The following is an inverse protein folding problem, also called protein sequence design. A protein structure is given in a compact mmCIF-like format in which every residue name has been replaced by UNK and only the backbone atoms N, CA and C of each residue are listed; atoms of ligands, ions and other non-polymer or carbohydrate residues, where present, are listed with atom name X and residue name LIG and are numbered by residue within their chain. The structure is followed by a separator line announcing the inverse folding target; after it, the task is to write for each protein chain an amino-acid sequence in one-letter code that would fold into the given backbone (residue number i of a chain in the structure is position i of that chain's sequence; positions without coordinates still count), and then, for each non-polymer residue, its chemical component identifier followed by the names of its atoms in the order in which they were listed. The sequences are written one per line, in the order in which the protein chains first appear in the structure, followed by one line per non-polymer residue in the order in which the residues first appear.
data_IF_067668424662
#
_entry.id   IF_067668424662
#
_cell.length_a   1.000
_cell.length_b   1.000
_cell.length_c   1.000
_cell.angle_alpha   90.00
_cell.angle_beta   90.00
_cell.angle_gamma   90.00
#
_symmetry.space_group_name_H-M   'P 1'
#
loop_
_entity.id
_entity.type
_entity.pdbx_description
1 polymer ?
#
# COMPACT_ATOMS: atom_id res chain seq x y z
N UNK A 1 -3.19 -24.45 -10.15
CA UNK A 1 -2.09 -22.84 -9.81
C UNK A 1 -2.61 -21.73 -10.49
N UNK A 2 -3.81 -20.66 -9.39
CA UNK A 2 -3.85 -19.58 -9.75
C UNK A 2 -2.65 -18.65 -10.44
N UNK A 3 -3.34 -18.49 -11.88
CA UNK A 3 -2.63 -17.23 -12.65
C UNK A 3 -2.65 -16.11 -12.41
N UNK A 4 -1.49 -15.65 -12.02
CA UNK A 4 -1.23 -14.23 -11.02
C UNK A 4 -1.59 -13.25 -12.49
N UNK A 5 -1.62 -12.30 -12.24
CA UNK A 5 -1.83 -11.18 -13.21
C UNK A 5 -0.06 -10.59 -13.10
N UNK A 6 -0.39 -10.34 -14.22
CA UNK A 6 1.41 -9.24 -15.02
C UNK A 6 1.93 -8.72 -13.44
N UNK A 7 2.87 -8.46 -13.49
CA UNK A 7 3.56 -7.79 -12.04
C UNK A 7 3.34 -6.12 -12.23
N UNK A 8 3.49 -5.34 -11.43
CA UNK A 8 3.30 -3.73 -12.09
C UNK A 8 4.96 -3.10 -11.18
N UNK A 9 5.62 -2.08 -11.68
CA UNK A 9 6.21 -1.00 -10.80
C UNK A 9 5.53 -0.34 -10.38
N UNK A 10 5.24 -0.67 -9.00
CA UNK A 10 4.34 0.46 -8.43
C UNK A 10 4.83 1.93 -7.63
N UNK A 11 4.43 3.13 -7.86
CA UNK A 11 5.17 3.70 -7.94
C UNK A 11 4.18 5.45 -8.69
N UNK A 12 4.48 6.48 -7.94
CA UNK A 12 3.07 7.69 -7.92
C UNK A 12 3.32 7.76 -10.12
N UNK A 13 4.51 7.54 -10.30
CA UNK A 13 4.12 7.59 -12.02
C UNK A 13 4.10 6.32 -12.67
N UNK A 14 3.13 5.71 -12.06
CA UNK A 14 2.78 4.31 -12.84
C UNK A 14 1.97 4.35 -14.04
N UNK A 15 2.58 3.49 -15.03
CA UNK A 15 1.78 3.44 -16.49
C UNK A 15 0.54 2.94 -16.28
N UNK A 16 0.23 2.07 -15.19
CA UNK A 16 -1.15 1.92 -14.62
C UNK A 16 -1.60 2.30 -13.36
N UNK A 17 -2.78 2.61 -13.19
CA UNK A 17 -3.39 3.62 -12.27
C UNK A 17 -3.30 2.55 -10.97
N UNK A 18 -3.39 1.26 -11.34
CA UNK A 18 -3.51 0.75 -10.29
C UNK A 18 -2.33 0.92 -9.32
N UNK A 19 -1.07 0.79 -9.86
CA UNK A 19 0.15 1.00 -8.92
C UNK A 19 0.38 2.19 -8.95
N UNK A 20 -0.27 3.19 -9.18
CA UNK A 20 -0.23 4.77 -8.82
C UNK A 20 -1.36 4.70 -7.64
N UNK A 21 -2.26 4.22 -7.44
CA UNK A 21 -3.37 4.23 -6.73
C UNK A 21 -2.49 3.00 -5.29
N UNK A 22 -1.64 1.96 -5.25
CA UNK A 22 -1.02 1.27 -4.75
C UNK A 22 -0.02 2.08 -4.00
N UNK A 23 0.94 2.73 -4.44
CA UNK A 23 1.90 3.87 -3.59
C UNK A 23 1.31 4.65 -2.60
N UNK A 24 2.31 4.98 -1.46
CA UNK A 24 1.86 5.99 -0.75
C UNK A 24 1.83 7.24 -0.89
N UNK A 25 2.22 8.18 -1.69
CA UNK A 25 2.10 9.40 -2.40
C UNK A 25 1.27 9.38 -3.38
N UNK A 26 -0.06 9.15 -3.03
CA UNK A 26 -1.19 8.70 -3.89
C UNK A 26 -1.45 10.78 -3.97
N UNK A 27 -1.22 11.67 -3.89
CA UNK A 27 -1.83 12.92 -3.91
C UNK A 27 -0.48 13.56 -5.09
N UNK A 28 0.29 12.87 -5.16
CA UNK A 28 1.76 13.19 -6.20
C UNK A 28 1.36 12.34 -7.07
N UNK A 29 0.85 11.01 -6.89
CA UNK A 29 0.54 10.22 -8.55
C UNK A 29 -0.89 11.58 -9.18
N UNK A 30 -1.73 11.94 -8.41
CA UNK A 30 -3.13 12.89 -8.84
C UNK A 30 -2.71 14.26 -9.19
N UNK A 31 -1.32 14.65 -8.89
CA UNK A 31 -0.66 15.50 -9.61
C UNK A 31 -0.26 15.65 -10.87
N UNK A 32 0.21 14.32 -11.22
CA UNK A 32 0.87 13.64 -12.23
C UNK A 32 -0.08 13.14 -13.12
N UNK A 33 -1.40 13.25 -12.68
CA UNK A 33 -2.15 13.06 -13.97
C UNK A 33 -2.76 11.55 -13.75
N UNK A 34 -2.06 10.71 -13.39
CA UNK A 34 -2.17 9.40 -13.18
C UNK A 34 -3.07 8.77 -12.87
N UNK A 35 -3.85 9.53 -10.74
CA UNK A 35 -4.82 9.24 -10.76
C UNK A 35 -5.83 10.69 -10.88
N UNK A 36 -6.81 10.38 -11.00
CA UNK A 36 -8.10 11.17 -10.90
C UNK A 36 -8.81 11.31 -9.19
N UNK A 37 -8.81 10.46 -8.47
CA UNK A 37 -9.22 10.85 -7.49
C UNK A 37 -7.86 10.38 -6.20
N UNK A 38 -8.32 11.02 -5.38
CA UNK A 38 -7.40 10.93 -3.82
C UNK A 38 -7.78 9.52 -3.21
N UNK A 39 -6.84 9.63 -2.39
CA UNK A 39 -6.74 8.44 -1.52
C UNK A 39 -6.66 8.76 -0.09
N UNK A 40 -7.69 9.76 0.33
CA UNK A 40 -7.17 10.15 2.05
C UNK A 40 -7.21 8.71 3.04
N UNK A 41 -6.52 8.98 4.29
CA UNK A 41 -6.03 8.33 5.21
C UNK A 41 -6.43 8.75 6.47
N UNK A 42 -7.48 8.02 7.53
CA UNK A 42 -7.24 8.04 8.90
C UNK A 42 -6.40 7.30 9.56
N UNK A 43 -5.50 7.59 10.37
CA UNK A 43 -4.42 7.14 11.36
C UNK A 43 -4.41 8.00 12.64
N UNK A 44 -4.06 7.05 13.28
CA UNK A 44 -3.76 7.39 14.98
C UNK A 44 -4.66 8.74 15.27
N UNK A 45 -6.15 8.56 14.93
CA UNK A 45 -7.05 9.70 15.72
C UNK A 45 -6.50 10.92 14.21
N UNK A 46 -6.02 11.39 13.39
CA UNK A 46 -5.84 12.00 12.25
C UNK A 46 -5.88 11.59 10.93
N UNK A 47 -6.30 12.85 10.38
CA UNK A 47 -6.86 12.65 8.31
C UNK A 47 -5.37 13.35 8.27
N UNK A 48 -5.25 12.73 6.90
CA UNK A 48 -3.97 13.03 5.98
C UNK A 48 -4.90 12.61 4.70
N UNK A 49 -3.82 13.58 3.85
CA UNK A 49 -4.52 13.25 2.03
C UNK A 49 -4.02 11.76 1.55
N UNK A 50 -2.80 11.19 2.17
CA UNK A 50 -2.53 10.22 1.54
C UNK A 50 -1.53 9.57 2.50
N UNK A 51 -1.07 8.24 2.52
CA UNK A 51 -0.44 7.62 3.00
C UNK A 51 1.12 8.31 3.15
N UNK A 52 1.76 8.75 2.16
CA UNK A 52 3.05 9.26 2.45
C UNK A 52 2.87 10.64 3.31
N UNK A 53 1.81 11.39 3.83
CA UNK A 53 1.67 12.07 4.41
C UNK A 53 1.49 11.55 5.98
N UNK A 54 0.35 10.95 6.19
CA UNK A 54 0.94 10.22 7.08
C UNK A 54 2.46 9.46 8.26
N UNK A 55 2.63 8.92 7.44
CA UNK A 55 4.09 8.43 6.98
C UNK A 55 5.53 9.46 7.70
N UNK A 56 5.21 10.60 6.64
CA UNK A 56 6.50 11.29 7.12
C UNK A 56 5.79 12.17 8.20
N UNK A 57 4.50 12.39 8.73
CA UNK A 57 4.57 12.36 10.31
C UNK A 57 5.14 11.61 11.27
N UNK A 58 4.45 10.46 10.92
CA UNK A 58 4.56 9.59 12.40
C UNK A 58 5.88 8.94 12.71
N UNK A 59 6.91 9.05 11.38
CA UNK A 59 8.51 8.45 10.96
C UNK A 59 9.32 8.91 12.15
N UNK A 60 8.91 10.06 13.21
CA UNK A 60 9.83 11.13 14.03
C UNK A 60 9.75 10.38 15.31
N UNK A 61 8.75 9.62 15.74
CA UNK A 61 8.32 9.37 17.11
C UNK A 61 8.21 7.36 16.81
N UNK A 62 8.02 7.07 15.40
CA UNK A 62 8.26 5.76 15.66
C UNK A 62 9.23 4.97 15.82
N UNK A 63 9.53 3.86 17.00
CA UNK A 63 10.61 3.09 16.91
C UNK A 63 10.67 1.93 15.52
N UNK A 64 9.32 1.39 14.95
CA UNK A 64 9.57 0.77 13.81
C UNK A 64 9.27 1.79 12.71
N UNK A 65 9.98 2.03 11.54
CA UNK A 65 8.89 2.83 10.37
C UNK A 65 8.50 1.37 9.83
N UNK A 66 8.97 0.26 9.50
CA UNK A 66 8.59 -0.88 8.73
C UNK A 66 7.06 -1.07 9.23
N UNK A 67 6.89 -1.34 11.01
CA UNK A 67 5.98 -1.70 10.93
C UNK A 67 4.64 -0.86 11.19
N UNK A 68 5.41 0.30 10.96
CA UNK A 68 4.37 1.86 11.24
C UNK A 68 3.91 1.48 9.83
N UNK A 69 5.04 1.66 8.75
CA UNK A 69 4.74 1.63 7.28
C UNK A 69 3.34 0.27 7.36
N UNK A 70 3.20 -1.04 7.41
CA UNK A 70 2.62 -1.88 7.47
C UNK A 70 1.01 -1.42 8.13
N UNK A 71 0.80 -0.62 9.53
CA UNK A 71 -0.03 -0.29 9.84
C UNK A 71 -0.95 1.05 8.48
N UNK A 72 -0.16 1.95 8.38
CA UNK A 72 -0.77 3.06 7.54
C UNK A 72 -1.22 1.92 6.46
N UNK A 73 -0.49 1.08 5.77
CA UNK A 73 -1.30 0.51 4.61
C UNK A 73 -2.04 -0.52 4.81
N UNK A 74 -2.33 -1.45 5.68
CA UNK A 74 -3.49 -1.96 6.20
C UNK A 74 -4.52 -0.89 6.53
N UNK A 75 -4.28 0.10 6.96
CA UNK A 75 -5.33 1.09 7.20
C UNK A 75 -5.85 1.85 6.23
N UNK A 76 -5.32 1.93 5.00
CA UNK A 76 -5.34 2.18 3.74
C UNK A 76 -5.94 1.29 3.13
N UNK A 77 -5.98 0.13 2.99
CA UNK A 77 -6.51 -1.07 2.43
C UNK A 77 -8.24 -0.82 2.99
N UNK A 78 -8.42 -1.05 4.41
CA UNK A 78 -9.52 -1.39 5.11
C UNK A 78 -10.57 0.04 4.58
N UNK A 79 -9.80 1.20 4.40
CA UNK A 79 -10.65 2.75 4.09
C UNK A 79 -10.88 2.82 2.82
N UNK A 80 -10.15 1.47 1.71
CA UNK A 80 -9.99 1.83 0.10
C UNK A 80 -10.66 0.67 0.07
N UNK A 81 -11.72 0.08 0.01
CA UNK A 81 -12.35 -1.47 0.04
C UNK A 81 -12.26 -1.66 -1.71
N UNK A 82 -12.74 -0.90 -2.67
CA UNK A 82 -12.61 -0.81 -4.34
C UNK A 82 -10.66 -1.45 -4.60
N UNK A 83 -9.40 -0.55 -3.74
CA UNK A 83 -8.65 -0.76 -3.90
C UNK A 83 -8.37 -2.55 -3.94
N UNK A 84 -8.50 -2.98 -2.51
CA UNK A 84 -8.26 -4.35 -1.83
C UNK A 84 -9.17 -5.34 -2.96
N UNK A 85 -9.67 -4.87 -3.49
CA UNK A 85 -10.96 -6.05 -4.24
C UNK A 85 -10.14 -6.23 -5.35
N UNK A 86 -9.07 -5.15 -5.97
CA UNK A 86 -8.00 -5.03 -7.05
C UNK A 86 -7.22 -5.55 -7.18
N UNK A 87 -7.01 -6.16 -5.85
CA UNK A 87 -5.60 -6.55 -5.42
C UNK A 87 -5.81 -8.23 -5.99
N UNK A 88 -6.76 -8.02 -4.38
CA UNK A 88 -7.41 -9.81 -4.50
C UNK A 88 -8.27 -10.54 -5.89
N UNK A 89 -8.30 -9.87 -6.87
CA UNK A 89 -8.72 -9.97 -8.29
C UNK A 89 -7.53 -10.25 -8.81
N UNK A 90 -6.40 -9.99 -8.70
CA UNK A 90 -4.82 -10.32 -9.04
C UNK A 90 -4.08 -11.36 -8.60
N UNK A 91 -4.52 -11.60 -7.47
CA UNK A 91 -4.12 -13.04 -6.35
C UNK A 91 -3.65 -12.75 -5.19
N UNK A 92 -3.85 -11.42 -4.71
CA UNK A 92 -3.76 -11.07 -3.46
C UNK A 92 -2.27 -10.48 -3.12
N UNK A 93 -1.96 -11.15 -1.97
CA UNK A 93 -0.36 -10.96 -1.60
C UNK A 93 0.97 -11.54 -1.92
N UNK A 94 0.57 -12.61 -2.79
CA UNK A 94 0.98 -13.32 -3.81
C UNK A 94 1.56 -12.55 -5.03
N UNK A 95 0.37 -11.85 -5.43
CA UNK A 95 0.84 -10.82 -6.54
C UNK A 95 1.33 -9.49 -6.23
N UNK A 96 0.96 -9.36 -5.11
CA UNK A 96 1.88 -8.18 -4.42
C UNK A 96 3.06 -8.22 -4.49
N UNK A 97 3.92 -9.75 -4.21
CA UNK A 97 4.91 -10.24 -3.85
C UNK A 97 5.90 -10.03 -5.00
N UNK A 98 5.17 -10.33 -5.97
CA UNK A 98 5.44 -9.99 -7.57
C UNK A 98 5.92 -8.77 -8.12
N UNK A 99 5.39 -7.63 -7.89
CA UNK A 99 5.44 -6.47 -8.05
C UNK A 99 6.62 -6.01 -7.42
N UNK A 100 7.10 -4.99 -8.17
CA UNK A 100 8.53 -3.88 -7.92
C UNK A 100 8.12 -2.17 -7.54
N UNK A 101 8.89 -2.10 -6.37
CA UNK A 101 9.05 -0.54 -6.59
C UNK A 101 10.39 0.17 -6.91
N UNK A 102 10.00 0.63 -8.34
CA UNK A 102 11.45 1.62 -9.00
C UNK A 102 11.05 3.53 -8.90
N UNK A 103 11.15 4.18 -8.51
CA UNK A 103 10.89 5.81 -8.47
C UNK A 103 12.19 6.42 -9.20
N UNK A 104 12.84 6.02 -9.46
CA UNK A 104 13.78 6.61 -10.11
C UNK A 104 14.88 7.81 -9.02
N UNK A 105 14.62 7.18 -7.48
CA UNK A 105 15.06 7.64 -6.56
C UNK A 105 16.62 8.30 -6.54
N UNK A 106 16.62 9.88 -6.23
CA UNK A 106 18.04 10.02 -6.17
C UNK A 106 19.01 10.01 -4.75
N UNK A 107 18.25 9.78 -3.89
CA UNK A 107 19.05 10.12 -2.68
C UNK A 107 18.75 8.06 -2.09
N UNK A 108 20.03 7.83 -1.11
CA UNK A 108 20.42 6.76 -0.20
C UNK A 108 19.12 6.04 0.07
N UNK A 109 18.28 7.15 1.15
CA UNK A 109 17.23 7.11 1.61
C UNK A 109 16.27 6.68 0.88
N UNK A 110 15.79 6.94 -0.34
CA UNK A 110 14.62 6.61 -0.92
C UNK A 110 14.78 5.96 -1.77
N UNK A 111 16.44 5.38 -2.16
CA UNK A 111 16.68 3.86 -2.69
C UNK A 111 16.71 3.03 -1.80
N UNK A 112 16.32 2.72 -0.91
CA UNK A 112 16.18 1.81 0.43
C UNK A 112 15.27 1.25 0.59
N UNK A 113 13.96 2.67 -0.22
CA UNK A 113 12.54 1.70 -0.25
C UNK A 113 12.37 0.44 -1.83
N UNK A 114 13.46 1.28 -3.03
CA UNK A 114 13.19 0.53 -3.88
C UNK A 114 13.92 -0.84 -4.13
N UNK A 115 13.30 -1.75 -5.20
CA UNK A 115 13.47 -3.30 -5.33
C UNK A 115 12.58 -3.91 -6.08
N UNK A 116 12.47 -5.23 -6.82
CA UNK A 116 11.91 -6.10 -7.05
C UNK A 116 11.35 -7.47 -6.37
N UNK A 117 9.66 -7.43 -6.14
CA UNK A 117 9.11 -8.61 -5.43
C UNK A 117 9.30 -8.12 -3.66
N UNK A 118 9.88 -9.24 -2.74
CA UNK A 118 10.24 -9.13 -1.53
C UNK A 118 11.50 -8.81 -1.27
N UNK A 119 12.36 -8.30 -1.79
CA UNK A 119 13.69 -7.57 -1.78
C UNK A 119 13.60 -5.66 -1.83
N UNK A 120 12.50 -5.54 -1.91
CA UNK A 120 12.13 -4.34 -2.20
C UNK A 120 11.43 -3.93 -0.76
N UNK A 121 12.12 -3.05 0.25
CA UNK A 121 11.45 -2.62 1.40
C UNK A 121 9.82 -2.28 1.84
N UNK A 122 9.59 -1.50 0.31
CA UNK A 122 8.35 -1.26 -0.22
C UNK A 122 7.44 -2.02 -0.51
N UNK A 123 7.85 -2.95 -1.04
CA UNK A 123 6.97 -4.10 -1.32
C UNK A 123 6.63 -5.18 -0.25
N UNK A 124 7.82 -5.46 0.36
CA UNK A 124 7.63 -6.18 1.93
C UNK A 124 6.43 -5.26 2.37
N UNK A 125 6.57 -4.24 2.96
CA UNK A 125 5.55 -3.71 4.00
C UNK A 125 4.21 -3.81 3.04
N UNK A 126 4.13 -3.01 1.80
CA UNK A 126 2.50 -3.70 1.38
C UNK A 126 1.89 -4.67 1.05
N UNK A 127 2.80 -6.69 1.19
CA UNK A 127 2.61 -7.07 1.21
C UNK A 127 1.98 -7.97 2.49
N UNK A 128 2.88 -6.98 3.73
CA UNK A 128 2.64 -7.36 5.34
C UNK A 128 1.18 -6.41 5.67
N UNK A 129 1.21 -5.00 5.00
CA UNK A 129 -0.04 -4.34 5.16
C UNK A 129 -0.94 -4.63 4.70
N UNK A 130 -1.16 -5.66 3.46
CA UNK A 130 -2.43 -5.93 3.04
C UNK A 130 -2.72 -7.29 3.49
N UNK A 131 -1.52 -8.34 4.38
CA UNK A 131 -2.70 -9.37 4.79
C UNK A 131 -2.63 -9.08 5.96
N UNK A 132 -2.00 -7.95 6.64
CA UNK A 132 -3.07 -7.71 8.34
C UNK A 132 -4.18 -7.11 8.06
N UNK A 133 -4.86 -6.02 6.63
CA UNK A 133 -5.92 -5.97 6.22
C UNK A 133 -7.01 -7.36 6.11
N UNK A 134 -6.23 -8.19 5.36
CA UNK A 134 -7.00 -9.65 5.35
C UNK A 134 -7.00 -9.84 6.88
N UNK A 135 -6.46 -10.59 7.53
CA UNK A 135 -5.86 -11.11 8.79
C UNK A 135 -7.47 -10.50 9.65
N UNK A 136 -8.15 -8.90 9.84
CA UNK A 136 -8.52 -8.23 10.46
C UNK A 136 -10.11 -8.22 9.61
N UNK A 137 -10.32 -8.77 8.58
CA UNK A 137 -11.51 -9.02 7.78
C UNK A 137 -11.90 -10.10 8.25
N UNK A 138 -11.21 -11.17 8.55
CA UNK A 138 -11.91 -12.89 8.79
C UNK A 138 -12.14 -12.31 10.07
N UNK A 139 -11.24 -11.59 10.99
CA UNK A 139 -11.91 -11.44 12.58
C UNK A 139 -13.57 -10.67 12.66
N UNK A 140 -13.69 -9.75 11.37
CA UNK A 140 -14.97 -8.85 11.59
C UNK A 140 -15.89 -9.77 10.73
N UNK A 141 -15.86 -10.72 10.21
CA UNK A 141 -16.74 -11.62 9.56
C UNK A 141 -16.79 -13.39 10.38
N UNK A 142 -15.34 -13.32 11.25
CA UNK A 142 -16.03 -14.53 12.13
C UNK A 142 -16.55 -14.10 13.60
N UNK A 143 -17.22 -12.65 13.59
CA UNK A 143 -18.46 -12.55 14.73
C UNK A 143 -20.01 -12.01 14.20
N UNK A 144 -20.37 -12.45 12.79
CA UNK A 144 -21.28 -12.41 12.22
C UNK A 144 -22.34 -13.65 12.28
N UNK A 145 -22.28 -14.31 13.26
CA UNK A 145 -23.62 -15.59 13.76
C UNK A 145 -23.97 -15.12 15.16
N UNK A 146 -25.07 -14.60 15.34
CA UNK A 146 -26.06 -15.21 16.72
C UNK A 146 -26.48 -13.42 16.54
N UNK A 147 -27.77 -13.80 16.11
CA UNK A 147 -28.82 -12.79 16.73
C UNK A 147 -30.03 -13.11 15.32
#
# INVERSE_FOLDING_TARGET
MTNLAPPLNIFSGAEIPLGAALTNPTELARQKGVLKQSYPLHYNGRRFPDAETAYQVSKQVAPDRDEMMVEIIAAKFRQHPALAAEVEARGGSEWLATCSHFTQARSEAARAWEGAGLESRYIRNLVAGFRRFEAGLDTALGQSTLF
#
